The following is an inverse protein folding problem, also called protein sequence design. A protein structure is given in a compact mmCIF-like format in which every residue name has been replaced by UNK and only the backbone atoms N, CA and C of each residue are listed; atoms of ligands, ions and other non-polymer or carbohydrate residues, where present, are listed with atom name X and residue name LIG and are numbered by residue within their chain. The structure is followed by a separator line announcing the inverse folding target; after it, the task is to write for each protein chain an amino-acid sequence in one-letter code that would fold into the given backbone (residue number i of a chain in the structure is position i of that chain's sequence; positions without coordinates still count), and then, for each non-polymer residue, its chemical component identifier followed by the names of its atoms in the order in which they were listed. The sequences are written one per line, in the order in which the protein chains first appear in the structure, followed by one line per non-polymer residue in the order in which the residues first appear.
data_IF_528366946349
#
_entry.id   IF_528366946349
#
_cell.length_a   1.000
_cell.length_b   1.000
_cell.length_c   1.000
_cell.angle_alpha   90.00
_cell.angle_beta   90.00
_cell.angle_gamma   90.00
#
_symmetry.space_group_name_H-M   'P 1'
#
loop_
_entity.id
_entity.type
_entity.pdbx_description
1 polymer ?
#
# COMPACT_ATOMS: atom_id res chain seq x y z
N UNK A 1 14.09 17.31 -36.32
CA UNK A 1 12.84 16.47 -35.59
C UNK A 1 13.39 15.87 -34.61
N UNK A 2 12.98 17.22 -32.83
CA UNK A 2 13.42 16.44 -31.15
C UNK A 2 12.66 15.54 -31.07
N UNK A 3 13.20 14.21 -30.48
CA UNK A 3 11.94 13.48 -30.17
C UNK A 3 11.81 13.94 -29.03
N UNK A 4 10.46 14.23 -28.55
CA UNK A 4 10.37 14.34 -26.82
C UNK A 4 10.01 12.66 -26.30
N UNK A 5 11.01 12.69 -26.07
CA UNK A 5 10.88 10.96 -24.63
C UNK A 5 9.72 11.57 -23.64
N UNK A 6 8.60 10.81 -23.96
CA UNK A 6 7.71 11.07 -23.07
C UNK A 6 7.96 10.61 -21.71
N UNK A 7 8.47 10.35 -20.46
CA UNK A 7 8.20 9.67 -19.53
C UNK A 7 7.42 9.29 -18.91
N UNK A 8 6.53 8.41 -19.07
CA UNK A 8 5.19 7.87 -18.60
C UNK A 8 6.11 7.37 -17.12
N UNK A 9 5.52 8.34 -16.17
CA UNK A 9 5.37 7.93 -15.18
C UNK A 9 4.57 6.70 -14.59
N UNK A 10 4.95 5.73 -14.41
CA UNK A 10 4.32 4.53 -13.82
C UNK A 10 3.98 4.78 -12.15
N UNK A 11 2.50 5.17 -12.41
CA UNK A 11 2.19 5.35 -10.97
C UNK A 11 1.57 3.84 -10.55
N UNK A 12 2.73 3.13 -9.68
CA UNK A 12 3.02 2.38 -9.21
C UNK A 12 1.56 2.27 -7.26
N UNK A 13 0.60 1.49 -7.83
CA UNK A 13 -0.47 1.65 -6.89
C UNK A 13 -0.56 0.16 -6.21
N UNK A 14 0.60 1.54 -4.81
CA UNK A 14 0.73 0.33 -3.28
C UNK A 14 -0.21 -0.16 -2.74
N UNK A 15 -0.41 -1.49 -2.76
CA UNK A 15 -1.57 -2.33 -1.28
C UNK A 15 -1.15 -0.99 -0.08
N UNK A 16 -2.33 -1.05 0.25
CA UNK A 16 -2.03 -0.67 1.71
C UNK A 16 -2.00 1.09 1.65
N UNK A 17 -2.91 2.47 0.87
CA UNK A 17 -2.24 3.43 1.63
C UNK A 17 -1.24 4.42 1.40
N UNK A 18 -0.34 3.58 0.53
CA UNK A 18 0.76 4.39 0.31
C UNK A 18 0.80 4.68 -1.17
N UNK A 19 -0.06 5.79 -2.25
CA UNK A 19 0.54 5.96 -3.33
C UNK A 19 1.69 6.42 -2.83
N UNK A 20 2.77 5.33 -3.48
CA UNK A 20 4.05 5.68 -3.67
C UNK A 20 4.22 6.47 -5.02
N UNK A 21 3.74 8.16 -5.11
CA UNK A 21 4.16 8.84 -6.18
C UNK A 21 5.31 8.14 -6.52
N UNK A 22 5.28 7.53 -7.77
CA UNK A 22 6.56 7.25 -8.65
C UNK A 22 7.22 8.95 -8.89
N UNK A 23 7.96 9.18 -7.42
CA UNK A 23 8.41 10.30 -8.23
C UNK A 23 9.40 9.96 -9.16
N UNK A 24 9.54 10.52 -10.34
CA UNK A 24 10.36 10.64 -11.50
C UNK A 24 11.56 10.75 -10.72
N UNK A 25 12.64 9.24 -10.63
CA UNK A 25 13.88 9.83 -10.22
C UNK A 25 14.49 10.17 -11.32
N UNK A 26 14.53 12.33 -10.64
CA UNK A 26 15.41 12.72 -11.33
C UNK A 26 16.84 12.92 -10.43
N UNK A 27 17.51 12.84 -11.64
CA UNK A 27 18.98 13.24 -11.16
C UNK A 27 19.19 13.80 -11.18
N UNK A 28 18.79 14.64 -9.62
CA UNK A 28 18.70 15.42 -8.87
C UNK A 28 20.16 15.32 -8.24
N UNK A 29 21.52 15.85 -8.34
CA UNK A 29 22.72 15.86 -7.91
C UNK A 29 22.66 15.99 -6.51
N UNK A 30 22.20 16.01 -5.61
CA UNK A 30 21.43 15.48 -4.41
C UNK A 30 22.80 14.41 -3.65
N UNK A 31 23.68 14.71 -2.97
CA UNK A 31 24.56 13.41 -2.25
C UNK A 31 23.32 12.40 -1.37
N UNK A 32 22.39 13.34 -1.05
CA UNK A 32 21.47 12.11 0.10
C UNK A 32 20.16 12.00 -0.71
N UNK A 33 19.87 12.24 -1.93
CA UNK A 33 18.47 12.32 -2.53
C UNK A 33 17.45 13.33 -2.39
N UNK A 34 16.51 12.98 -2.55
CA UNK A 34 14.97 13.74 -2.58
C UNK A 34 14.09 13.12 -1.71
N UNK A 35 13.69 14.21 -0.95
CA UNK A 35 12.54 13.94 0.39
C UNK A 35 11.24 14.54 -0.28
N UNK A 36 9.89 13.75 0.25
CA UNK A 36 8.82 14.18 -0.01
C UNK A 36 7.87 13.34 1.27
N UNK A 37 6.53 14.81 1.77
CA UNK A 37 5.79 13.62 2.20
C UNK A 37 4.08 13.56 1.64
N UNK A 38 3.37 13.33 2.09
CA UNK A 38 1.90 12.73 1.96
C UNK A 38 0.99 13.03 3.46
N UNK A 39 0.00 13.60 3.04
CA UNK A 39 -1.06 13.59 3.74
C UNK A 39 -2.13 13.06 2.93
N UNK A 40 -3.00 12.58 4.09
CA UNK A 40 -4.02 11.52 3.21
C UNK A 40 -5.36 11.90 4.40
N UNK A 41 -6.43 11.58 4.04
CA UNK A 41 -7.57 11.17 4.70
C UNK A 41 -8.43 9.79 3.69
N UNK A 42 -8.58 8.71 4.27
CA UNK A 42 -9.34 7.95 3.53
C UNK A 42 -10.66 7.67 4.78
N UNK A 43 -11.94 7.38 3.84
CA UNK A 43 -13.21 7.34 4.32
C UNK A 43 -13.05 6.05 4.99
N UNK A 44 -12.08 5.08 5.11
CA UNK A 44 -11.84 4.07 5.77
C UNK A 44 -10.60 3.03 4.96
N UNK A 45 -10.27 2.97 6.52
CA UNK A 45 -8.28 2.35 6.21
C UNK A 45 -8.38 0.86 5.84
N UNK A 46 -7.86 0.29 4.63
CA UNK A 46 -8.10 -1.00 4.72
C UNK A 46 -6.90 -1.89 4.14
N UNK A 47 -6.22 -2.64 5.18
CA UNK A 47 -5.10 -3.62 4.57
C UNK A 47 -5.61 -4.76 3.85
N UNK A 48 -5.51 -4.90 2.79
CA UNK A 48 -5.31 -6.38 1.72
C UNK A 48 -7.47 -6.76 1.73
N UNK A 49 -7.98 -5.60 1.44
CA UNK A 49 -9.05 -5.67 1.73
C UNK A 49 -10.41 -5.80 3.06
N UNK A 50 -8.91 -5.49 4.18
CA UNK A 50 -9.64 -5.57 6.20
C UNK A 50 -9.45 -4.36 5.92
N UNK A 51 -10.61 -3.75 6.33
CA UNK A 51 -10.60 -2.67 7.42
C UNK A 51 -9.73 -2.24 8.61
N UNK A 52 -9.41 -1.87 8.90
CA UNK A 52 -7.83 -1.75 10.27
C UNK A 52 -8.78 -0.77 11.14
N UNK A 53 -10.02 0.25 10.73
CA UNK A 53 -10.53 1.10 11.57
C UNK A 53 -11.88 1.19 11.97
N UNK A 54 -12.16 0.15 11.69
CA UNK A 54 -13.78 -0.29 11.81
C UNK A 54 -15.08 0.45 10.94
N UNK A 55 -14.11 0.86 9.29
CA UNK A 55 -14.85 1.91 8.64
C UNK A 55 -15.23 3.27 8.64
N UNK A 56 -14.63 3.57 10.01
CA UNK A 56 -14.01 4.85 10.11
C UNK A 56 -13.52 6.01 9.60
N UNK A 57 -13.33 6.99 8.84
CA UNK A 57 -12.54 7.92 8.19
C UNK A 57 -11.04 8.17 9.51
N UNK A 58 -10.17 7.88 8.22
CA UNK A 58 -8.25 7.98 9.01
C UNK A 58 -7.79 8.82 8.19
N UNK A 59 -6.93 10.18 9.28
CA UNK A 59 -5.68 10.32 8.46
C UNK A 59 -4.97 9.78 8.70
N UNK A 60 -4.06 10.03 7.43
CA UNK A 60 -2.88 9.56 7.48
C UNK A 60 -1.66 9.98 7.03
N UNK A 61 -0.71 9.77 7.49
CA UNK A 61 0.63 10.50 6.59
C UNK A 61 1.64 9.30 6.37
N UNK A 62 2.45 10.25 5.30
CA UNK A 62 4.53 9.81 5.17
C UNK A 62 5.25 10.57 4.55
N UNK A 63 6.25 10.57 4.97
CA UNK A 63 7.65 11.04 4.75
C UNK A 63 8.01 9.66 3.88
N UNK A 64 9.07 9.92 2.53
CA UNK A 64 9.27 9.61 1.66
C UNK A 64 10.50 10.07 1.43
N UNK A 65 11.98 9.14 1.12
CA UNK A 65 13.08 9.68 1.12
C UNK A 65 13.47 8.69 -0.42
N UNK A 66 13.89 9.42 -1.23
CA UNK A 66 13.86 8.85 -2.80
C UNK A 66 15.36 8.89 -3.00
N UNK A 67 16.23 8.06 -2.83
CA UNK A 67 18.17 8.30 -2.74
C UNK A 67 18.64 7.56 -4.52
N UNK A 68 20.00 7.23 -4.27
CA UNK A 68 20.24 7.22 -5.67
C UNK A 68 20.39 5.49 -5.84
N UNK A 69 20.53 5.89 -7.23
CA UNK A 69 20.76 3.83 -7.80
C UNK A 69 19.17 3.06 -7.52
N UNK A 70 17.97 3.55 -7.41
CA UNK A 70 16.63 3.11 -7.29
C UNK A 70 16.63 2.76 -5.62
N UNK A 71 17.01 3.35 -4.97
CA UNK A 71 16.91 3.36 -3.77
C UNK A 71 16.04 3.68 -2.53
N UNK A 72 15.24 3.71 -1.90
CA UNK A 72 14.15 4.39 -1.05
C UNK A 72 13.92 3.68 0.03
N UNK A 73 13.37 4.65 0.37
CA UNK A 73 12.65 4.51 2.05
C UNK A 73 12.06 5.30 2.93
N UNK A 74 11.13 5.11 4.03
CA UNK A 74 10.21 6.28 4.46
C UNK A 74 9.85 5.99 5.68
N UNK A 75 8.59 6.81 6.56
CA UNK A 75 8.22 6.13 7.43
C UNK A 75 6.43 6.22 6.92
N UNK A 76 5.27 5.72 7.63
CA UNK A 76 4.24 6.28 7.68
C UNK A 76 3.47 6.36 8.61
N UNK A 77 1.98 6.28 8.65
CA UNK A 77 1.15 6.27 10.30
C UNK A 77 0.07 6.93 9.62
N UNK A 78 -0.96 5.72 10.48
CA UNK A 78 -2.47 6.13 10.39
C UNK A 78 -3.36 5.66 11.77
N UNK A 79 -4.22 6.21 11.79
CA UNK A 79 -4.87 5.94 13.39
C UNK A 79 -5.72 4.44 12.35
N UNK A 80 -5.96 3.76 13.65
CA UNK A 80 -6.54 2.27 13.76
C UNK A 80 -7.46 2.09 14.62
N UNK A 81 -8.33 1.49 14.43
CA UNK A 81 -9.38 0.61 15.27
C UNK A 81 -9.58 -0.89 14.83
N UNK A 82 -8.75 -1.62 15.59
CA UNK A 82 -9.26 -3.11 15.00
C UNK A 82 -10.65 -3.59 16.63
N UNK A 83 -10.98 -2.74 17.37
CA UNK A 83 -12.16 -2.41 18.43
C UNK A 83 -11.83 -3.12 19.52
N UNK A 84 -12.05 -2.76 21.24
CA UNK A 84 -11.85 -3.47 22.13
C UNK A 84 -10.75 -2.91 22.94
N UNK A 85 -9.66 -3.57 22.68
CA UNK A 85 -8.03 -3.51 23.25
C UNK A 85 -6.61 -3.42 22.65
N UNK A 86 -7.38 -2.51 21.36
CA UNK A 86 -6.84 -2.50 20.34
C UNK A 86 -5.81 -1.33 20.01
N UNK A 87 -4.91 -1.25 19.02
CA UNK A 87 -3.87 -0.31 18.94
C UNK A 87 -4.57 1.00 18.23
N UNK A 88 -4.84 2.64 18.80
CA UNK A 88 -5.33 3.42 18.31
C UNK A 88 -4.32 3.95 17.62
N UNK A 89 -2.88 3.78 16.61
CA UNK A 89 -2.39 3.99 15.47
C UNK A 89 -1.25 2.54 15.10
N UNK A 90 -1.06 2.81 13.77
CA UNK A 90 -0.30 2.48 12.95
C UNK A 90 0.79 3.11 12.77
N UNK A 91 2.63 2.54 12.68
CA UNK A 91 3.59 3.51 12.26
C UNK A 91 4.57 2.37 11.20
N UNK A 92 4.72 2.74 10.48
CA UNK A 92 5.74 1.78 9.62
C UNK A 92 7.05 2.24 9.11
N UNK A 93 7.73 1.23 8.81
CA UNK A 93 9.11 1.91 8.60
C UNK A 93 9.35 0.68 7.17
N UNK A 94 9.94 1.35 6.38
CA UNK A 94 10.08 0.51 5.31
C UNK A 94 11.47 0.76 4.53
N UNK A 95 11.85 0.29 3.53
CA UNK A 95 13.18 0.17 2.69
C UNK A 95 13.31 -0.80 1.80
N UNK A 96 13.36 -0.11 0.17
CA UNK A 96 13.83 -0.86 -0.77
C UNK A 96 14.45 -0.11 -1.84
N UNK A 97 14.59 -0.86 -2.80
CA UNK A 97 14.94 -0.64 -4.48
C UNK A 97 14.40 -1.17 -5.44
N UNK A 98 13.94 -0.06 -6.14
CA UNK A 98 13.57 -0.46 -7.66
C UNK A 98 15.30 -0.84 -8.25
N UNK A 99 14.98 -1.15 -9.53
CA UNK A 99 15.81 -1.85 -10.67
C UNK A 99 15.27 -2.66 -12.10
N UNK A 100 15.85 -1.41 -13.00
CA UNK A 100 14.97 -2.05 -14.23
C UNK A 100 15.61 -3.14 -14.84
N UNK A 101 14.75 -4.25 -15.11
CA UNK A 101 15.47 -5.59 -15.65
C UNK A 101 14.71 -5.58 -16.87
N UNK A 102 14.83 -4.84 -18.24
CA UNK A 102 14.78 -4.57 -19.74
C UNK A 102 13.04 -4.12 -19.44
N UNK A 103 13.34 -3.24 -18.78
CA UNK A 103 11.76 -2.75 -19.24
C UNK A 103 10.68 -3.46 -18.27
N UNK A 104 11.13 -4.40 -17.63
CA UNK A 104 10.79 -4.56 -16.52
C UNK A 104 10.97 -4.03 -14.78
N UNK A 105 9.98 -3.28 -13.78
CA UNK A 105 10.66 -2.99 -12.94
C UNK A 105 10.67 -3.67 -11.52
N UNK A 106 12.00 -4.09 -10.87
CA UNK A 106 11.76 -5.05 -10.04
C UNK A 106 12.02 -4.06 -8.89
N UNK A 107 11.01 -4.37 -7.37
CA UNK A 107 10.81 -3.59 -6.37
C UNK A 107 11.37 -4.42 -5.93
N UNK A 108 12.57 -4.55 -4.54
CA UNK A 108 12.31 -5.48 -3.42
C UNK A 108 12.33 -4.61 -2.05
N UNK A 109 11.54 -4.57 -1.48
CA UNK A 109 11.08 -4.03 -0.08
C UNK A 109 11.02 -4.44 1.69
N UNK A 110 11.70 -4.20 2.01
CA UNK A 110 11.95 -4.86 3.66
C UNK A 110 10.50 -3.31 4.36
N UNK A 111 9.85 -4.07 4.60
CA UNK A 111 8.61 -3.22 5.63
C UNK A 111 8.40 -3.80 7.19
N UNK A 112 8.34 -2.86 8.23
CA UNK A 112 8.00 -3.13 9.50
C UNK A 112 6.88 -2.50 9.55
N UNK A 113 5.76 -2.75 10.50
CA UNK A 113 4.55 -2.91 10.50
C UNK A 113 4.74 -2.72 12.22
N UNK A 114 4.75 -1.08 12.91
CA UNK A 114 4.53 -1.40 14.83
C UNK A 114 3.10 -0.68 14.80
N UNK A 115 2.95 -1.06 16.08
CA UNK A 115 1.52 -1.05 16.84
C UNK A 115 1.98 -0.77 18.26
N UNK A 116 2.81 0.62 18.26
CA UNK A 116 3.39 0.87 19.84
C UNK A 116 2.05 0.97 21.16
N UNK A 117 1.17 0.98 21.07
CA UNK A 117 0.08 1.58 21.68
C UNK A 117 -1.11 0.37 21.88
N UNK A 118 -0.47 -1.16 21.39
CA UNK A 118 -1.37 -1.91 21.46
C UNK A 118 -0.84 -2.60 22.82
N UNK A 119 -1.70 -3.61 23.78
CA UNK A 119 -1.65 -4.36 24.91
C UNK A 119 -0.73 -5.19 24.76
N UNK A 120 -0.23 -5.79 23.05
CA UNK A 120 0.64 -6.60 22.95
C UNK A 120 1.50 -5.82 21.85
N UNK A 121 1.75 -5.01 21.84
CA UNK A 121 2.87 -4.21 21.19
C UNK A 121 3.98 -5.44 20.67
N UNK A 122 4.68 -6.32 21.27
CA UNK A 122 5.57 -6.91 21.20
C UNK A 122 5.30 -7.97 20.09
N UNK A 123 4.26 -8.31 20.02
CA UNK A 123 3.38 -9.56 19.34
C UNK A 123 2.25 -9.12 18.10
N UNK A 124 2.08 -7.53 18.15
CA UNK A 124 1.17 -6.91 16.99
C UNK A 124 2.07 -6.54 15.98
N UNK A 125 3.49 -6.13 16.43
CA UNK A 125 4.19 -5.31 15.13
C UNK A 125 4.90 -7.03 14.89
N UNK A 126 5.22 -7.06 13.36
CA UNK A 126 5.70 -7.47 12.07
C UNK A 126 6.65 -6.96 11.38
N UNK A 127 6.95 -8.06 10.70
CA UNK A 127 7.82 -7.60 9.34
C UNK A 127 7.43 -8.30 8.12
N UNK A 128 7.50 -7.44 6.89
CA UNK A 128 7.41 -8.31 5.77
C UNK A 128 8.54 -8.00 4.48
N UNK A 129 9.08 -9.14 3.70
CA UNK A 129 9.82 -8.97 2.96
C UNK A 129 8.75 -8.59 1.53
N UNK A 130 8.47 -7.51 0.84
CA UNK A 130 7.97 -7.64 -0.45
C UNK A 130 8.56 -7.62 -1.61
N UNK A 131 8.18 -8.39 -2.74
CA UNK A 131 8.83 -8.10 -3.83
C UNK A 131 7.81 -8.15 -5.07
N UNK A 132 8.11 -7.10 -5.98
CA UNK A 132 7.01 -6.69 -6.89
C UNK A 132 7.51 -6.31 -8.25
N UNK A 133 6.99 -6.87 -9.37
CA UNK A 133 6.98 -7.16 -11.13
C UNK A 133 6.43 -6.05 -11.60
N UNK A 134 7.15 -4.99 -12.41
CA UNK A 134 5.53 -4.34 -12.84
C UNK A 134 6.26 -4.24 -13.91
N UNK A 135 5.19 -4.68 -15.02
CA UNK A 135 5.91 -4.13 -16.61
C UNK A 135 4.49 -3.54 -17.26
N UNK A 136 4.85 -2.55 -18.38
CA UNK A 136 4.10 -1.50 -18.81
C UNK A 136 3.96 -2.20 -20.58
N UNK A 137 3.05 -2.39 -20.84
CA UNK A 137 2.27 -2.09 -22.14
C UNK A 137 1.83 -1.02 -22.67
N UNK A 138 1.83 -0.06 -23.19
CA UNK A 138 1.41 0.76 -23.60
C UNK A 138 0.77 1.34 -22.08
N UNK A 139 -0.50 1.84 -22.34
CA UNK A 139 -1.65 2.36 -21.60
C UNK A 139 -1.88 1.37 -20.05
N UNK A 140 -1.70 0.37 -20.37
CA UNK A 140 -1.43 -1.18 -19.38
C UNK A 140 -0.39 -1.52 -18.59
N UNK A 141 -0.55 -1.32 -17.69
CA UNK A 141 0.89 -1.73 -16.31
C UNK A 141 0.34 -3.46 -15.90
N UNK A 142 0.75 -3.91 -15.49
CA UNK A 142 0.23 -5.28 -14.97
C UNK A 142 1.55 -5.13 -13.71
N UNK A 143 0.98 -5.77 -13.03
CA UNK A 143 1.75 -6.16 -11.57
C UNK A 143 1.78 -7.44 -10.48
N UNK A 144 2.96 -7.49 -10.61
CA UNK A 144 2.88 -9.32 -9.55
C UNK A 144 3.64 -9.19 -8.64
N UNK A 145 2.55 -9.03 -7.08
CA UNK A 145 3.38 -9.16 -5.89
C UNK A 145 3.54 -10.60 -5.12
N UNK A 146 4.75 -10.74 -4.85
CA UNK A 146 4.43 -11.69 -3.50
C UNK A 146 4.88 -11.06 -2.50
N UNK A 147 4.90 -11.06 -0.72
CA UNK A 147 5.23 -11.03 0.27
C UNK A 147 5.24 -12.24 1.21
N UNK A 148 5.98 -11.95 2.06
CA UNK A 148 6.53 -12.77 3.27
C UNK A 148 6.89 -12.30 4.63
N UNK A 149 6.37 -12.72 5.64
CA UNK A 149 6.42 -12.54 6.52
C UNK A 149 6.28 -13.66 7.49
N UNK A 150 8.14 -13.94 8.63
CA UNK A 150 8.12 -15.45 9.15
C UNK A 150 7.47 -15.59 10.82
N UNK A 151 7.20 -13.85 11.25
CA UNK A 151 6.49 -14.39 11.71
C UNK A 151 5.30 -12.82 11.62
N UNK A 152 3.92 -13.33 11.67
CA UNK A 152 2.83 -12.82 11.25
C UNK A 152 2.30 -12.05 12.51
N UNK A 153 1.60 -10.89 12.55
CA UNK A 153 1.02 -9.93 13.52
C UNK A 153 0.17 -11.08 14.81
N UNK A 154 0.31 -10.63 15.73
CA UNK A 154 -0.24 -11.15 16.91
C UNK A 154 -0.01 -12.79 17.14
N UNK A 155 1.68 -13.23 16.51
CA UNK A 155 2.00 -14.36 16.65
C UNK A 155 1.58 -15.59 15.49
N UNK A 156 1.24 -14.98 14.34
CA UNK A 156 0.53 -15.57 13.34
C UNK A 156 0.88 -16.80 12.91
N UNK A 157 2.46 -16.95 13.08
CA UNK A 157 3.52 -17.85 12.24
C UNK A 157 3.72 -17.27 11.29
N UNK A 158 4.48 -17.88 9.94
CA UNK A 158 4.60 -17.88 8.88
C UNK A 158 3.32 -17.41 7.74
N UNK A 159 3.72 -16.07 7.58
CA UNK A 159 2.46 -15.60 6.58
C UNK A 159 3.08 -15.35 4.86
N UNK A 160 2.47 -15.81 3.68
CA UNK A 160 2.71 -15.08 2.75
C UNK A 160 1.26 -14.59 1.56
N UNK A 161 1.92 -13.82 0.97
CA UNK A 161 1.03 -13.22 0.11
C UNK A 161 1.12 -13.06 -1.08
N UNK A 162 -0.18 -13.28 -2.23
CA UNK A 162 0.48 -13.11 -3.32
C UNK A 162 -0.94 -12.62 -4.24
N UNK A 163 -0.77 -11.46 -4.83
CA UNK A 163 -1.39 -10.55 -5.38
C UNK A 163 -0.97 -10.14 -7.41
N UNK A 164 -2.04 -10.20 -8.19
CA UNK A 164 -1.86 -9.30 -9.70
C UNK A 164 -2.82 -7.74 -9.02
N UNK A 165 -1.91 -6.69 -9.90
CA UNK A 165 -2.92 -5.74 -10.25
C UNK A 165 -2.78 -5.60 -12.00
N UNK A 166 -3.53 -5.27 -12.02
CA UNK A 166 -4.05 -4.07 -13.34
C UNK A 166 -4.36 -2.60 -13.48
N UNK A 167 -3.18 -1.75 -14.11
CA UNK A 167 -3.74 -0.62 -13.93
C UNK A 167 -3.81 0.21 -15.14
N UNK A 168 -5.41 0.72 -15.70
CA UNK A 168 -4.81 1.73 -16.86
C UNK A 168 -5.27 2.77 -16.69
N UNK A 169 -4.64 3.58 -17.44
CA UNK A 169 -3.92 4.98 -17.95
C UNK A 169 -5.23 5.17 -18.73
N UNK A 170 -6.36 5.89 -18.81
CA UNK A 170 -7.17 6.19 -19.42
C UNK A 170 -6.63 7.74 -20.03
N UNK A 171 -5.94 8.69 -19.54
CA UNK A 171 -5.53 9.47 -19.76
C UNK A 171 -4.31 10.42 -18.48
N UNK A 172 -3.95 11.55 -18.72
CA UNK A 172 -2.75 12.06 -17.70
C UNK A 172 -2.96 12.18 -16.52
N UNK A 173 -4.61 12.04 -16.45
CA UNK A 173 -4.95 12.54 -14.79
C UNK A 173 -5.91 11.76 -14.12
N UNK A 174 -6.20 10.16 -15.09
CA UNK A 174 -7.09 9.41 -14.51
C UNK A 174 -6.44 7.80 -14.93
N UNK A 175 -6.44 7.11 -14.25
CA UNK A 175 -6.04 5.82 -13.93
C UNK A 175 -7.31 4.82 -13.07
N UNK A 176 -7.67 3.89 -14.14
CA UNK A 176 -8.61 2.93 -13.84
C UNK A 176 -7.95 1.54 -13.32
N UNK A 177 -7.69 0.92 -12.07
CA UNK A 177 -7.01 -0.14 -11.68
C UNK A 177 -8.10 -1.49 -10.90
N UNK A 178 -7.63 -2.15 -10.76
CA UNK A 178 -7.97 -3.52 -10.21
C UNK A 178 -6.93 -4.20 -9.87
N UNK A 179 -7.13 -4.70 -8.74
CA UNK A 179 -6.22 -5.98 -7.86
C UNK A 179 -6.89 -7.26 -7.39
N UNK A 180 -6.41 -8.08 -7.59
CA UNK A 180 -6.82 -9.70 -6.62
C UNK A 180 -5.60 -10.10 -5.77
N UNK A 181 -5.64 -10.70 -4.37
CA UNK A 181 -4.82 -11.19 -3.88
C UNK A 181 -5.40 -12.32 -2.76
N UNK A 182 -4.45 -12.71 -2.68
CA UNK A 182 -4.50 -14.24 -1.90
C UNK A 182 -3.66 -13.98 -0.46
N UNK A 183 -4.04 -14.32 0.67
CA UNK A 183 -3.33 -14.23 2.45
C UNK A 183 -3.23 -15.73 2.80
N UNK A 184 -2.37 -15.96 2.83
CA UNK A 184 -1.59 -17.33 3.98
C UNK A 184 -1.11 -16.62 5.36
N UNK A 185 -2.25 -17.43 5.82
CA UNK A 185 -1.42 -17.14 7.43
C UNK A 185 -1.32 -18.39 8.02
N UNK A 186 -0.52 -18.81 9.07
CA UNK A 186 0.02 -20.68 9.59
C UNK A 186 -0.93 -21.01 10.20
N UNK A 187 -1.44 -19.87 11.65
CA UNK A 187 -2.35 -19.72 12.73
C UNK A 187 -3.17 -18.91 12.71
N UNK A 188 -3.75 -18.43 11.56
CA UNK A 188 -5.32 -18.14 10.73
C UNK A 188 -6.06 -18.84 11.24
N UNK A 189 -7.39 -18.71 11.41
CA UNK A 189 -8.72 -19.48 11.30
C UNK A 189 -8.68 -19.86 9.55
N UNK A 190 -8.10 -18.96 8.88
CA UNK A 190 -8.63 -19.31 7.38
C UNK A 190 -7.96 -18.41 6.47
N UNK A 191 -6.90 -18.50 5.55
CA UNK A 191 -6.65 -18.33 4.22
C UNK A 191 -8.02 -17.51 3.65
N UNK A 192 -7.74 -16.26 2.60
CA UNK A 192 -8.80 -15.36 2.43
C UNK A 192 -8.29 -14.47 1.03
N UNK A 193 -9.19 -14.72 0.33
CA UNK A 193 -9.11 -13.80 -0.86
C UNK A 193 -9.76 -12.52 -0.39
N UNK A 194 -8.93 -11.51 -1.74
CA UNK A 194 -9.33 -9.82 -1.57
C UNK A 194 -9.87 -9.49 -2.97
N UNK A 195 -10.14 -8.48 -3.26
CA UNK A 195 -10.17 -7.88 -4.70
C UNK A 195 -10.93 -6.37 -4.34
N UNK A 196 -10.29 -5.90 -5.04
CA UNK A 196 -10.89 -4.69 -5.23
C UNK A 196 -10.46 -3.70 -6.96
N UNK A 197 -11.34 -3.06 -7.57
CA UNK A 197 -11.44 -2.31 -8.37
C UNK A 197 -11.91 -0.55 -8.03
N UNK A 198 -11.28 0.21 -8.62
CA UNK A 198 -11.25 1.80 -8.48
C UNK A 198 -10.79 2.68 -9.67
N UNK A 199 -10.84 3.80 -9.34
CA UNK A 199 -10.15 4.89 -10.31
C UNK A 199 -9.78 6.29 -9.51
N UNK A 200 -8.51 6.44 -10.11
CA UNK A 200 -7.64 7.56 -9.45
C UNK A 200 -7.60 8.45 -10.58
N UNK A 201 -8.08 9.77 -9.57
CA UNK A 201 -7.74 11.20 -10.54
C UNK A 201 -6.88 12.19 -9.73
N UNK A 202 -5.86 12.50 -10.32
CA UNK A 202 -5.14 13.70 -10.51
C UNK A 202 -4.98 14.68 -10.26
N UNK A 203 -5.21 15.46 -9.88
CA UNK A 203 -4.88 17.44 -9.99
C UNK A 203 -3.97 18.29 -9.18
N UNK A 204 -2.99 18.75 -9.87
CA UNK A 204 -1.87 19.02 -9.07
C UNK A 204 -1.03 18.23 -8.36
N UNK A 205 -1.34 18.74 -6.88
CA UNK A 205 -0.65 18.14 -5.43
C UNK A 205 -1.68 17.06 -4.84
N UNK A 206 -2.80 17.17 -5.33
CA UNK A 206 -4.01 16.47 -4.98
C UNK A 206 -4.13 15.01 -5.85
N UNK A 207 -4.75 14.11 -4.92
CA UNK A 207 -5.51 12.91 -5.94
C UNK A 207 -6.86 12.78 -4.94
N UNK A 208 -7.32 11.94 -5.47
CA UNK A 208 -8.86 11.34 -5.42
C UNK A 208 -8.66 10.03 -5.93
N UNK A 209 -8.80 8.97 -4.69
CA UNK A 209 -9.06 7.98 -5.38
C UNK A 209 -10.59 6.95 -5.15
N UNK A 210 -11.39 6.52 -5.32
CA UNK A 210 -12.66 5.86 -5.39
C UNK A 210 -12.67 4.71 -6.15
N UNK A 211 -12.81 3.14 -4.97
CA UNK A 211 -12.53 2.21 -4.82
C UNK A 211 -13.87 1.41 -4.23
N UNK A 212 -13.89 0.42 -4.89
CA UNK A 212 -14.59 -0.70 -3.83
C UNK A 212 -13.73 -1.99 -3.84
N UNK A 213 -13.72 -2.19 -2.78
CA UNK A 213 -12.85 -3.11 -2.73
C UNK A 213 -13.63 -4.25 -1.04
N UNK A 214 -13.16 -5.52 -1.12
CA UNK A 214 -13.89 -6.49 -0.07
C UNK A 214 -12.84 -8.06 -0.22
N UNK A 215 -13.26 -8.86 0.55
CA UNK A 215 -12.72 -10.33 1.23
C UNK A 215 -13.79 -11.08 0.55
N UNK A 216 -13.33 -12.43 0.72
CA UNK A 216 -14.31 -13.53 0.84
C UNK A 216 -14.57 -13.91 2.11
N UNK A 217 -14.29 -13.30 3.07
CA UNK A 217 -14.45 -13.74 4.50
C UNK A 217 -16.12 -12.93 5.06
N UNK A 218 -16.62 -14.60 5.52
CA UNK A 218 -17.54 -14.04 6.44
C UNK A 218 -17.90 -13.79 7.47
N UNK A 219 -18.80 -12.85 7.56
CA UNK A 219 -18.44 -11.71 8.62
C UNK A 219 -18.66 -12.67 10.52
N UNK A 220 -18.95 -13.65 10.47
CA UNK A 220 -18.80 -15.03 11.55
C UNK A 220 -17.12 -14.98 11.59
N UNK A 221 -16.67 -15.11 10.67
CA UNK A 221 -14.97 -16.05 10.44
C UNK A 221 -14.15 -14.28 9.92
N UNK A 222 -14.98 -12.91 10.36
CA UNK A 222 -13.82 -11.94 10.60
C UNK A 222 -13.21 -11.57 12.47
N UNK A 223 -14.27 -12.07 12.78
CA UNK A 223 -13.31 -12.06 14.52
C UNK A 223 -11.97 -12.76 14.26
N UNK A 224 -11.84 -13.38 13.79
CA UNK A 224 -10.70 -14.45 14.00
C UNK A 224 -9.48 -13.59 13.58
N UNK A 225 -9.25 -13.12 12.69
CA UNK A 225 -9.02 -12.10 12.19
C UNK A 225 -8.59 -10.73 12.58
N UNK A 226 -8.32 -10.85 13.76
CA UNK A 226 -7.70 -9.63 15.14
C UNK A 226 -9.04 -8.33 14.94
N UNK A 227 -10.21 -8.69 14.08
CA UNK A 227 -10.94 -7.32 14.17
C UNK A 227 -12.05 -7.73 15.10
N UNK A 228 -12.24 -6.70 15.88
CA UNK A 228 -13.46 -7.33 16.77
C UNK A 228 -14.95 -6.65 16.18
N UNK A 229 -15.00 -6.47 15.17
CA UNK A 229 -16.40 -6.35 14.31
C UNK A 229 -15.97 -7.10 12.62
N UNK A 230 -17.60 -7.58 13.22
CA UNK A 230 -17.40 -8.72 11.76
C UNK A 230 -17.77 -7.37 10.14
N UNK A 231 -18.01 -6.30 10.67
CA UNK A 231 -18.06 -5.71 9.25
C UNK A 231 -17.05 -5.11 8.61
N UNK A 232 -15.59 -5.36 9.62
CA UNK A 232 -14.58 -5.09 8.97
C UNK A 232 -13.74 -5.73 7.74
N UNK A 233 -14.18 -6.86 7.82
CA UNK A 233 -14.21 -8.04 6.22
C UNK A 233 -15.22 -7.91 5.69
N UNK A 234 -16.37 -7.16 5.47
CA UNK A 234 -17.30 -6.53 4.35
C UNK A 234 -16.74 -6.04 3.70
N UNK A 235 -17.10 -5.82 1.78
CA UNK A 235 -16.66 -5.44 1.11
C UNK A 235 -17.32 -3.60 1.31
N UNK A 236 -17.21 -2.85 0.70
CA UNK A 236 -17.33 -1.40 0.90
C UNK A 236 -16.76 -0.42 -0.34
N UNK A 237 -17.12 0.89 -0.52
CA UNK A 237 -16.43 1.98 -0.86
C UNK A 237 -15.72 2.72 -0.12
N UNK A 238 -14.50 2.91 -0.15
CA UNK A 238 -13.36 3.79 0.33
C UNK A 238 -13.13 4.92 -0.95
N UNK A 239 -12.70 6.28 -0.21
CA UNK A 239 -12.86 7.66 -1.13
C UNK A 239 -11.65 7.70 -0.01
N UNK A 240 -10.52 7.64 -0.70
CA UNK A 240 -9.25 8.88 -0.09
C UNK A 240 -8.50 10.12 -0.97
N UNK A 241 -8.67 10.82 -0.19
CA UNK A 241 -7.69 12.22 -0.72
C UNK A 241 -6.60 12.11 -0.36
N UNK A 242 -5.63 12.24 -1.35
CA UNK A 242 -3.73 12.68 -0.55
C UNK A 242 -3.71 13.97 -1.25
N UNK A 243 -2.64 14.78 -0.23
CA UNK A 243 -2.21 15.78 -1.09
C UNK A 243 -0.69 15.27 -0.72
N UNK A 244 0.17 15.53 -2.23
CA UNK A 244 1.36 15.19 -2.50
C UNK A 244 2.33 16.65 -2.10
N UNK A 245 2.82 16.37 -1.54
CA UNK A 245 4.13 17.81 -1.00
C UNK A 245 5.80 17.04 -1.94
N UNK A 246 5.89 17.22 -2.93
CA UNK A 246 6.85 16.77 -4.35
C UNK A 246 8.11 17.02 -3.52
N UNK A 247 8.45 18.07 -2.71
CA UNK A 247 10.13 18.35 -2.28
C UNK A 247 9.84 19.40 -0.74
N UNK A 248 10.52 18.59 0.15
CA UNK A 248 10.62 18.72 1.34
C UNK A 248 12.02 20.10 1.66
N UNK A 249 12.57 19.58 1.01
CA UNK A 249 14.34 20.35 0.99
C UNK A 249 15.34 19.86 -0.67
#
# INVERSE_FOLDING_TARGET
MKSVSLKLGVAAIALAGIAASSAAFADDESSIGTFSATASVASDYRFRGISQNDKEATPEFGINWAGNKGFYGGVWAAKTNWGGNTPSYETDVFFGKHTDLYGTDLNIEAYYYSYPDAKSAATSSYYETIVQLSHAFGPLTLTATGANSPEWSLKGGVAWYGAGTAAWAVNDWLTISGNVGHQWVDKAPKEYTHADIGATAVWKSFSLDLRYMGTDIKGADCSGFWMATKKACSGGFVATVNYNIAKLF
#
